data_IF_552813450876
#
_entry.id   IF_552813450876
#
_cell.length_a   1.000
_cell.length_b   1.000
_cell.length_c   1.000
_cell.angle_alpha   90.00
_cell.angle_beta   90.00
_cell.angle_gamma   90.00
#
_symmetry.space_group_name_H-M   'P 1'
#
loop_
_entity.id
_entity.type
_entity.pdbx_description
1 polymer ?
#
# COMPACT_ATOMS: atom_id res chain seq x y z
N UNK A 1 37.56 10.84 -21.09
CA UNK A 1 36.91 11.14 -19.40
C UNK A 1 36.31 12.34 -19.58
N UNK A 2 34.96 12.82 -20.13
CA UNK A 2 34.15 14.29 -20.22
C UNK A 2 33.89 14.74 -18.70
N UNK A 3 34.27 15.46 -18.33
CA UNK A 3 33.93 16.35 -16.79
C UNK A 3 32.05 16.21 -17.09
N UNK A 4 31.58 15.33 -16.42
CA UNK A 4 30.32 15.33 -16.62
C UNK A 4 29.60 17.32 -15.78
N UNK A 5 29.30 18.08 -16.65
CA UNK A 5 28.53 18.71 -15.74
C UNK A 5 27.60 18.27 -14.81
N UNK A 6 27.36 18.69 -13.55
CA UNK A 6 26.85 18.30 -12.18
C UNK A 6 25.63 19.55 -12.91
N UNK A 7 24.12 18.29 -12.80
CA UNK A 7 22.95 19.34 -13.31
C UNK A 7 22.61 19.76 -11.60
N UNK A 8 22.76 21.15 -12.04
CA UNK A 8 22.56 21.99 -11.03
C UNK A 8 21.06 22.23 -10.50
N UNK A 9 19.96 21.79 -11.60
CA UNK A 9 18.52 22.23 -11.05
C UNK A 9 17.94 20.34 -10.00
N UNK A 10 17.04 21.05 -9.34
CA UNK A 10 16.32 20.07 -9.27
C UNK A 10 15.79 19.01 -10.04
N UNK A 11 15.61 17.16 -9.82
CA UNK A 11 14.54 16.53 -10.49
C UNK A 11 13.68 16.50 -10.46
N UNK A 12 12.83 16.69 -11.28
CA UNK A 12 11.61 16.66 -11.18
C UNK A 12 10.93 15.39 -11.46
N UNK A 13 10.41 14.62 -10.39
CA UNK A 13 9.64 13.29 -10.25
C UNK A 13 8.20 13.46 -10.49
N UNK A 14 7.27 12.85 -10.98
CA UNK A 14 5.91 13.07 -10.85
C UNK A 14 5.65 11.15 -10.89
N UNK A 15 4.46 10.75 -9.91
CA UNK A 15 3.65 9.39 -9.89
C UNK A 15 2.78 9.70 -10.59
N UNK A 16 2.58 8.09 -10.81
CA UNK A 16 1.15 8.11 -11.70
C UNK A 16 0.47 7.20 -11.09
N UNK A 17 0.50 5.80 -9.87
CA UNK A 17 0.30 5.55 -9.45
C UNK A 17 1.11 5.15 -8.11
N UNK A 18 0.02 4.99 -6.55
CA UNK A 18 0.39 4.52 -5.78
C UNK A 18 -0.58 3.39 -5.33
N UNK A 19 -1.14 2.41 -6.12
CA UNK A 19 -1.72 1.06 -6.09
C UNK A 19 -2.35 0.51 -7.48
N UNK A 20 -2.51 -0.69 -7.45
CA UNK A 20 -3.03 -1.13 -8.87
C UNK A 20 -4.56 -0.68 -9.35
N UNK A 21 -5.17 -0.22 -8.34
CA UNK A 21 -6.47 0.44 -8.79
C UNK A 21 -6.75 1.60 -9.49
N UNK A 22 -5.45 3.00 -9.50
CA UNK A 22 -5.14 3.85 -9.90
C UNK A 22 -5.84 3.67 -11.64
N UNK A 23 -6.16 4.99 -11.91
CA UNK A 23 -6.46 5.15 -13.31
C UNK A 23 -5.49 5.20 -14.04
N UNK A 24 -5.71 4.40 -15.26
CA UNK A 24 -3.98 4.65 -16.08
C UNK A 24 -3.89 5.91 -16.86
N UNK A 25 -4.82 6.72 -16.67
CA UNK A 25 -5.16 8.04 -17.34
C UNK A 25 -3.97 9.11 -16.79
N UNK A 26 -3.36 8.89 -15.50
CA UNK A 26 -2.63 9.61 -14.33
C UNK A 26 -1.36 9.88 -14.49
N UNK A 27 -0.92 8.34 -15.69
CA UNK A 27 0.47 8.23 -16.39
C UNK A 27 0.06 9.27 -17.42
N UNK A 28 -0.20 9.51 -18.25
CA UNK A 28 -0.63 11.01 -19.15
C UNK A 28 -0.95 12.22 -18.75
N UNK A 29 -1.45 12.20 -17.90
CA UNK A 29 -1.58 13.76 -17.06
C UNK A 29 -0.57 13.96 -16.47
N UNK A 30 0.13 13.18 -16.08
CA UNK A 30 2.12 13.75 -15.44
C UNK A 30 2.81 13.75 -16.15
N UNK A 31 2.10 13.22 -17.34
CA UNK A 31 3.36 13.43 -19.16
C UNK A 31 3.29 14.59 -19.28
N UNK A 32 1.82 15.06 -19.46
CA UNK A 32 1.11 16.05 -20.17
C UNK A 32 0.60 17.65 -19.44
N UNK A 33 0.69 17.69 -18.44
CA UNK A 33 0.26 18.54 -17.84
C UNK A 33 1.20 19.63 -17.30
N UNK A 34 2.44 19.56 -17.71
CA UNK A 34 3.55 19.80 -17.43
C UNK A 34 5.13 19.24 -17.76
N UNK A 35 6.09 19.87 -16.87
CA UNK A 35 7.65 19.36 -17.01
C UNK A 35 7.45 18.49 -15.96
N UNK A 36 8.12 16.78 -16.28
CA UNK A 36 8.70 16.32 -15.44
C UNK A 36 10.05 15.54 -16.51
N UNK A 37 10.91 15.47 -15.28
CA UNK A 37 11.92 14.44 -15.71
C UNK A 37 11.96 13.04 -15.62
N UNK A 38 10.61 12.45 -14.76
CA UNK A 38 10.72 11.16 -14.47
C UNK A 38 9.34 11.05 -13.81
N UNK A 39 8.63 9.67 -14.37
CA UNK A 39 7.48 9.50 -14.38
C UNK A 39 7.67 8.03 -13.33
N UNK A 40 7.53 8.15 -12.24
CA UNK A 40 7.13 6.56 -11.36
C UNK A 40 5.58 6.21 -11.18
N UNK A 41 5.81 4.90 -10.63
CA UNK A 41 4.72 4.66 -10.20
C UNK A 41 4.97 3.16 -9.48
N UNK A 42 4.48 2.99 -8.20
CA UNK A 42 3.93 1.93 -7.78
C UNK A 42 2.27 1.87 -7.72
N UNK A 43 2.38 -0.07 -7.99
CA UNK A 43 1.18 -0.96 -8.37
C UNK A 43 0.95 -1.84 -7.48
N UNK A 44 2.18 -2.38 -6.64
CA UNK A 44 2.14 -3.59 -5.63
C UNK A 44 2.00 -2.84 -4.35
N UNK A 45 1.28 -3.07 -3.98
CA UNK A 45 0.43 -3.53 -2.19
C UNK A 45 0.51 -4.73 -1.82
N UNK A 46 0.87 -4.56 -0.87
CA UNK A 46 0.30 -6.16 0.03
C UNK A 46 -0.70 -6.76 0.20
N UNK A 47 -1.92 -5.93 -0.39
CA UNK A 47 -3.00 -6.37 -1.30
C UNK A 47 -3.19 -7.47 -2.26
N UNK A 48 -2.18 -7.24 -3.38
CA UNK A 48 -2.61 -7.59 -4.47
C UNK A 48 -1.29 -8.26 -4.98
N UNK A 49 -0.71 -8.72 -4.22
CA UNK A 49 0.54 -9.44 -4.77
C UNK A 49 0.12 -10.81 -4.27
N UNK A 50 -0.57 -11.53 -3.24
CA UNK A 50 -1.04 -12.74 -3.27
C UNK A 50 -2.13 -12.61 -4.47
N UNK A 51 -2.99 -12.43 -4.48
CA UNK A 51 -3.94 -12.42 -5.71
C UNK A 51 -3.11 -12.59 -6.87
N UNK A 52 -2.65 -11.67 -7.42
CA UNK A 52 -1.80 -11.88 -8.63
C UNK A 52 -1.07 -12.81 -8.67
N UNK A 53 -0.39 -13.06 -7.50
CA UNK A 53 0.52 -14.85 -7.36
C UNK A 53 -0.34 -16.24 -7.34
N UNK A 54 -1.43 -15.81 -6.95
CA UNK A 54 -2.28 -17.07 -7.47
C UNK A 54 -2.56 -17.25 -8.66
N UNK A 55 -3.55 -16.14 -9.55
CA UNK A 55 -3.87 -16.15 -10.72
C UNK A 55 -3.05 -16.42 -11.79
N UNK A 56 -1.98 -15.54 -11.52
CA UNK A 56 -0.38 -15.82 -12.36
C UNK A 56 -0.40 -17.09 -12.07
N UNK A 57 -0.59 -18.40 -11.60
CA UNK A 57 0.04 -19.77 -11.48
C UNK A 57 -1.24 -20.74 -12.31
N UNK A 58 -2.21 -19.56 -11.79
CA UNK A 58 -3.42 -20.42 -12.45
C UNK A 58 -3.70 -19.98 -14.20
N UNK A 59 -2.99 -19.53 -14.56
CA UNK A 59 -2.71 -18.97 -16.21
C UNK A 59 -3.97 -17.71 -16.08
N UNK A 60 -4.37 -17.40 -15.33
CA UNK A 60 -5.97 -16.53 -15.04
C UNK A 60 -5.56 -14.44 -15.46
N UNK A 61 -3.80 -14.53 -14.97
CA UNK A 61 -3.55 -12.89 -15.17
C UNK A 61 -2.10 -13.43 -16.05
N UNK A 62 -1.81 -11.66 -16.66
CA UNK A 62 -0.69 -11.88 -17.31
C UNK A 62 1.10 -11.60 -16.06
N UNK A 63 0.40 -11.73 -15.31
CA UNK A 63 1.51 -11.68 -14.40
C UNK A 63 2.13 -10.07 -14.39
N UNK A 64 1.87 -9.16 -15.44
CA UNK A 64 2.10 -7.83 -15.21
C UNK A 64 0.37 -7.05 -14.71
N UNK A 65 0.40 -5.40 -14.22
CA UNK A 65 -0.76 -5.07 -13.99
C UNK A 65 -1.03 -4.33 -15.47
N UNK A 66 -2.72 -4.58 -15.30
CA UNK A 66 -2.90 -4.86 -16.64
C UNK A 66 -2.98 -2.36 -16.51
N UNK A 67 -3.35 -1.95 -15.50
CA UNK A 67 -3.51 -0.39 -15.72
C UNK A 67 -1.80 0.33 -15.99
N UNK A 68 -1.06 -0.51 -15.50
CA UNK A 68 0.39 -0.18 -15.66
C UNK A 68 0.51 0.15 -17.65
N UNK A 69 0.51 -1.18 -17.93
CA UNK A 69 0.24 -1.72 -19.19
C UNK A 69 -0.42 -0.74 -20.51
N UNK A 70 -1.81 -0.26 -19.82
CA UNK A 70 -3.10 0.54 -20.31
C UNK A 70 -1.86 2.32 -20.23
N UNK A 71 -1.22 2.54 -19.30
CA UNK A 71 -0.78 3.82 -19.08
C UNK A 71 0.62 4.19 -20.02
N UNK A 72 1.13 2.68 -19.93
CA UNK A 72 2.59 2.97 -20.54
C UNK A 72 1.73 3.24 -22.10
N UNK A 73 1.13 2.29 -22.66
CA UNK A 73 -0.17 2.71 -24.25
C UNK A 73 -0.88 3.63 -24.39
N UNK A 74 -1.26 4.12 -23.39
CA UNK A 74 -1.49 5.92 -23.74
C UNK A 74 -0.41 6.86 -23.66
N UNK A 75 0.60 6.58 -22.91
CA UNK A 75 1.86 7.80 -22.72
C UNK A 75 2.87 7.68 -23.39
N UNK A 76 3.02 6.44 -23.86
CA UNK A 76 4.07 6.11 -24.70
C UNK A 76 5.13 7.08 -25.80
N UNK A 77 4.04 8.09 -26.64
CA UNK A 77 4.26 9.29 -27.65
C UNK A 77 4.44 10.51 -26.80
N UNK A 78 3.89 10.90 -25.62
CA UNK A 78 4.37 11.68 -25.03
C UNK A 78 5.85 11.94 -24.17
N UNK A 79 6.04 10.50 -23.87
CA UNK A 79 7.28 9.94 -22.94
C UNK A 79 8.58 10.60 -24.02
N UNK A 80 7.92 9.69 -25.49
CA UNK A 80 9.24 10.23 -26.45
C UNK A 80 9.50 11.20 -26.81
N UNK A 81 8.68 12.03 -27.14
CA UNK A 81 8.47 13.20 -27.27
C UNK A 81 9.33 14.35 -26.44
N UNK A 82 9.09 13.99 -24.95
CA UNK A 82 9.11 14.70 -24.04
C UNK A 82 10.89 14.38 -23.47
N UNK A 83 11.02 13.15 -24.06
CA UNK A 83 12.32 12.35 -23.29
C UNK A 83 12.11 11.91 -21.57
N UNK A 84 10.40 12.15 -21.51
CA UNK A 84 10.41 11.50 -20.02
C UNK A 84 10.94 10.23 -19.57
N UNK A 85 11.56 9.74 -18.52
CA UNK A 85 12.11 8.51 -18.55
C UNK A 85 10.61 8.00 -17.10
N UNK A 86 10.79 6.39 -17.33
CA UNK A 86 9.66 6.03 -16.36
C UNK A 86 10.23 4.65 -15.77
N UNK A 87 10.01 4.54 -14.68
CA UNK A 87 10.44 3.58 -13.57
C UNK A 87 9.32 3.10 -12.82
N UNK A 88 8.54 2.17 -12.72
CA UNK A 88 7.51 1.24 -12.75
C UNK A 88 7.86 0.34 -11.97
N UNK A 89 7.05 -0.44 -11.09
CA UNK A 89 7.27 -2.09 -10.26
C UNK A 89 5.71 -2.70 -11.07
N UNK A 90 5.17 -1.88 -11.64
CA UNK A 90 4.00 -2.34 -12.40
C UNK A 90 3.75 -4.20 -13.48
N UNK A 91 5.25 -4.24 -13.31
CA UNK A 91 5.73 -5.67 -14.05
C UNK A 91 5.26 -6.89 -13.00
N UNK A 92 5.44 -6.80 -11.96
CA UNK A 92 4.79 -7.59 -10.70
C UNK A 92 5.46 -8.79 -10.71
N UNK A 93 5.10 -9.82 -10.98
CA UNK A 93 5.53 -11.32 -10.89
C UNK A 93 6.13 -11.48 -12.38
N UNK A 94 5.86 -10.99 -13.47
CA UNK A 94 6.07 -10.91 -14.98
C UNK A 94 6.90 -9.90 -15.93
N UNK A 95 7.66 -8.96 -15.26
CA UNK A 95 8.39 -7.62 -15.43
C UNK A 95 9.13 -7.96 -16.45
N UNK A 96 9.80 -8.87 -17.19
CA UNK A 96 9.75 -9.51 -18.48
C UNK A 96 8.91 -9.43 -19.19
N UNK A 97 7.56 -9.89 -18.81
CA UNK A 97 6.40 -9.80 -19.61
C UNK A 97 6.22 -8.33 -20.46
N UNK A 98 6.02 -7.45 -19.80
CA UNK A 98 5.33 -6.03 -19.41
C UNK A 98 6.78 -5.17 -20.41
N UNK A 99 8.06 -5.40 -20.40
CA UNK A 99 8.73 -5.12 -21.14
C UNK A 99 8.90 -5.42 -22.08
N UNK A 100 8.64 -6.75 -22.74
CA UNK A 100 8.82 -7.21 -24.09
C UNK A 100 7.36 -6.61 -24.77
N UNK A 101 6.43 -6.51 -24.03
CA UNK A 101 4.84 -6.05 -24.79
C UNK A 101 4.83 -4.63 -24.90
N UNK A 102 5.82 -3.54 -23.72
CA UNK A 102 6.45 -2.21 -24.31
C UNK A 102 7.31 -2.25 -25.24
N UNK A 103 8.50 -3.14 -25.78
CA UNK A 103 9.42 -2.89 -26.30
C UNK A 103 8.72 -2.82 -27.71
N UNK A 104 7.63 -3.79 -27.98
CA UNK A 104 7.18 -4.19 -29.15
C UNK A 104 5.96 -2.91 -29.58
N UNK A 105 5.71 -1.98 -28.59
CA UNK A 105 4.67 -0.72 -28.77
C UNK A 105 5.89 0.05 -29.19
N UNK A 106 6.86 0.33 -28.80
CA UNK A 106 8.04 0.95 -29.37
C UNK A 106 8.47 0.77 -30.70
N UNK A 107 8.38 -0.40 -30.90
CA UNK A 107 8.79 -0.95 -32.98
C UNK A 107 7.59 -0.13 -33.18
N UNK A 108 6.37 -0.90 -33.01
CA UNK A 108 4.94 -0.42 -33.80
C UNK A 108 4.71 1.36 -33.85
N UNK A 109 5.36 1.95 -33.02
CA UNK A 109 5.50 2.91 -33.34
C UNK A 109 6.29 3.98 -33.50
N UNK A 110 7.75 3.57 -33.90
CA UNK A 110 8.85 3.81 -34.46
C UNK A 110 9.26 4.60 -33.68
N UNK A 111 9.63 4.51 -32.37
CA UNK A 111 9.86 5.56 -31.35
C UNK A 111 11.45 5.00 -31.20
N UNK A 112 12.26 6.14 -30.34
CA UNK A 112 13.61 5.42 -29.96
C UNK A 112 13.47 5.75 -28.19
N UNK A 113 13.27 4.43 -27.91
CA UNK A 113 13.26 4.28 -26.58
C UNK A 113 13.92 2.94 -26.22
N UNK A 114 14.80 3.09 -25.04
CA UNK A 114 15.25 2.07 -24.82
C UNK A 114 14.36 1.31 -23.46
N UNK A 115 14.05 -0.22 -23.25
CA UNK A 115 13.22 -0.63 -22.31
C UNK A 115 13.95 -1.85 -21.48
N UNK A 116 14.03 -1.78 -20.65
CA UNK A 116 14.49 -2.68 -19.46
C UNK A 116 13.87 -3.69 -18.33
N UNK A 117 14.20 -4.21 -18.04
CA UNK A 117 13.42 -5.15 -16.78
C UNK A 117 14.31 -5.20 -15.35
N UNK A 118 14.04 -5.21 -14.07
CA UNK A 118 14.75 -5.78 -13.61
C UNK A 118 14.22 -7.20 -12.74
N UNK A 119 14.51 -8.09 -12.33
CA UNK A 119 13.77 -9.64 -11.97
C UNK A 119 14.53 -9.98 -10.71
N UNK A 120 13.94 -10.48 -9.52
CA UNK A 120 14.96 -11.45 -8.48
C UNK A 120 14.16 -11.07 -6.86
N UNK A 121 13.19 -10.29 -6.98
CA UNK A 121 12.57 -10.40 -5.92
C UNK A 121 11.60 -11.36 -5.51
N UNK A 122 11.44 -12.13 -6.53
CA UNK A 122 10.36 -13.42 -6.86
C UNK A 122 11.15 -14.34 -5.71
N UNK A 123 11.07 -14.81 -4.53
CA UNK A 123 12.20 -15.54 -3.39
C UNK A 123 11.18 -16.90 -3.56
N UNK A 124 9.69 -17.32 -3.88
CA UNK A 124 9.18 -18.60 -3.32
C UNK A 124 10.10 -19.64 -4.03
N UNK A 125 10.87 -19.81 -5.42
CA UNK A 125 11.11 -21.48 -5.78
C UNK A 125 12.57 -21.34 -4.61
N UNK A 126 13.03 -20.18 -3.82
CA UNK A 126 13.95 -20.39 -3.12
C UNK A 126 13.82 -20.84 -1.43
N UNK A 127 12.40 -20.85 -1.43
CA UNK A 127 11.91 -20.55 0.44
C UNK A 127 11.02 -22.07 0.39
N UNK A 128 10.39 -22.67 -0.92
CA UNK A 128 9.50 -23.43 -1.33
C UNK A 128 8.10 -23.64 -0.94
N UNK A 129 7.50 -24.40 -1.37
CA UNK A 129 6.21 -24.13 -1.61
C UNK A 129 5.40 -24.57 0.12
N UNK A 130 5.67 -24.40 1.10
CA UNK A 130 5.33 -24.77 2.32
C UNK A 130 5.48 -23.47 3.45
N UNK A 131 4.84 -23.66 4.19
CA UNK A 131 5.15 -22.48 5.30
C UNK A 131 5.82 -23.42 5.79
N UNK A 132 7.18 -22.71 7.09
CA UNK A 132 7.88 -23.47 7.97
C UNK A 132 6.64 -24.44 8.80
N UNK A 133 6.83 -25.77 9.59
CA UNK A 133 6.25 -26.57 10.17
C UNK A 133 6.83 -26.38 11.96
N UNK A 134 7.95 -25.94 11.78
CA UNK A 134 8.35 -25.16 13.46
C UNK A 134 8.88 -24.21 13.17
N UNK A 135 9.35 -23.74 14.51
CA UNK A 135 9.57 -21.92 15.17
C UNK A 135 10.99 -22.12 14.39
N UNK A 136 12.10 -23.42 14.53
CA UNK A 136 13.46 -23.72 14.33
C UNK A 136 13.72 -23.75 12.65
N UNK A 137 12.75 -23.86 11.86
CA UNK A 137 12.65 -24.09 9.98
C UNK A 137 12.72 -22.47 9.81
N UNK A 138 12.72 -21.79 10.69
CA UNK A 138 12.36 -19.98 9.90
C UNK A 138 13.83 -19.53 10.32
N UNK A 139 14.92 -19.91 9.48
CA UNK A 139 16.10 -19.32 9.26
C UNK A 139 16.00 -17.91 8.51
N UNK A 140 17.51 -17.20 8.68
CA UNK A 140 17.86 -16.15 8.20
C UNK A 140 18.23 -16.63 6.38
N UNK A 141 17.73 -16.19 5.18
CA UNK A 141 18.26 -16.93 4.31
C UNK A 141 19.80 -16.65 3.20
N UNK A 142 20.38 -15.77 4.01
CA UNK A 142 21.70 -15.64 4.00
C UNK A 142 22.44 -16.28 5.14
N UNK A 143 22.37 -16.02 6.11
CA UNK A 143 23.68 -16.52 7.64
C UNK A 143 23.42 -18.21 8.22
N UNK A 144 22.26 -18.79 7.32
CA UNK A 144 21.80 -20.10 7.82
C UNK A 144 21.82 -19.89 8.99
N UNK A 145 21.75 -19.01 9.66
CA UNK A 145 20.90 -18.87 11.56
C UNK A 145 19.52 -18.54 11.45
N UNK A 146 19.54 -18.71 12.99
CA UNK A 146 17.82 -18.88 13.24
C UNK A 146 17.99 -17.32 13.38
N UNK A 147 16.46 -16.74 12.48
CA UNK A 147 16.20 -15.22 13.01
C UNK A 147 16.43 -14.69 14.19
N UNK A 148 17.92 -14.17 14.15
CA UNK A 148 18.53 -13.26 15.56
C UNK A 148 17.44 -11.73 15.62
N UNK A 149 16.28 -11.71 16.05
CA UNK A 149 15.52 -10.32 17.05
C UNK A 149 13.91 -10.60 16.62
N UNK A 150 13.43 -9.82 17.73
CA UNK A 150 12.01 -9.83 17.99
C UNK A 150 10.94 -10.30 17.26
N UNK A 151 10.91 -11.50 16.86
CA UNK A 151 10.22 -11.76 15.98
C UNK A 151 8.56 -11.71 17.16
N UNK A 152 7.59 -10.92 16.19
CA UNK A 152 6.54 -10.68 16.94
C UNK A 152 5.74 -12.22 17.21
N UNK A 153 4.69 -12.08 18.44
CA UNK A 153 4.34 -13.52 18.44
C UNK A 153 3.23 -14.21 17.39
N UNK A 154 2.60 -13.49 16.53
CA UNK A 154 2.26 -12.79 15.25
C UNK A 154 2.45 -13.57 14.55
N UNK A 155 4.22 -13.53 13.90
CA UNK A 155 4.59 -14.38 13.03
C UNK A 155 4.57 -15.69 13.02
N UNK A 156 4.09 -16.50 13.85
CA UNK A 156 4.07 -17.57 14.53
C UNK A 156 2.97 -18.61 14.14
N UNK A 157 2.03 -17.18 13.63
CA UNK A 157 0.14 -18.06 13.43
C UNK A 157 0.10 -19.04 12.65
N UNK A 158 0.94 -18.73 11.63
CA UNK A 158 1.00 -20.25 10.72
C UNK A 158 1.09 -21.59 11.40
N UNK A 159 1.67 -21.90 12.69
CA UNK A 159 2.14 -22.88 13.49
C UNK A 159 0.61 -23.31 14.30
N UNK A 160 -0.41 -22.48 14.53
CA UNK A 160 -1.22 -22.91 14.92
C UNK A 160 -2.77 -24.03 13.91
N UNK A 161 -1.88 -24.82 13.41
CA UNK A 161 -2.58 -25.96 12.05
C UNK A 161 -2.89 -27.10 13.21
N UNK A 162 -3.91 -27.49 13.32
CA UNK A 162 -4.84 -28.35 14.44
C UNK A 162 -4.27 -29.54 13.78
N UNK A 163 -4.28 -29.90 12.02
CA UNK A 163 -3.72 -31.06 11.15
C UNK A 163 -2.62 -31.00 11.38
N UNK A 164 -1.29 -30.63 11.88
CA UNK A 164 -0.06 -30.70 11.92
C UNK A 164 0.39 -30.84 10.41
N UNK A 165 -0.39 -30.48 9.24
CA UNK A 165 0.34 -30.57 7.79
C UNK A 165 1.36 -29.12 7.61
N UNK A 166 2.09 -29.24 6.45
CA UNK A 166 2.44 -28.05 5.94
C UNK A 166 1.60 -27.22 5.63
N UNK A 167 1.43 -25.59 6.22
CA UNK A 167 0.80 -24.72 5.46
C UNK A 167 1.13 -24.28 4.03
N UNK A 168 0.22 -24.76 2.95
CA UNK A 168 0.74 -24.78 1.26
C UNK A 168 0.87 -22.47 1.25
N UNK A 169 2.36 -22.22 0.75
CA UNK A 169 2.56 -20.80 0.33
C UNK A 169 2.03 -20.11 -0.69
N UNK A 170 1.33 -19.32 -0.70
CA UNK A 170 0.73 -18.39 -1.97
C UNK A 170 1.95 -17.57 -2.54
N UNK A 171 3.18 -16.82 -2.33
CA UNK A 171 3.70 -16.17 -2.06
C UNK A 171 4.68 -16.10 -1.30
N UNK A 172 6.12 -15.35 -2.14
CA UNK A 172 7.37 -14.87 -1.07
C UNK A 172 8.13 -14.10 -2.33
N UNK A 173 7.51 -12.94 -1.73
CA UNK A 173 8.15 -11.57 -2.64
C UNK A 173 9.56 -11.05 -1.77
N UNK A 174 10.42 -10.56 -1.70
CA UNK A 174 11.50 -9.50 -1.49
C UNK A 174 10.55 -8.11 -1.71
N UNK A 175 10.49 -7.65 -0.66
CA UNK A 175 9.83 -6.48 -0.97
C UNK A 175 10.96 -5.00 -1.81
N UNK A 176 10.25 -4.51 -2.75
CA UNK A 176 11.68 -3.09 -3.64
C UNK A 176 10.11 -2.13 -2.87
N UNK A 177 10.68 -1.49 -2.27
CA UNK A 177 9.67 -0.46 -1.82
C UNK A 177 9.68 0.72 -2.90
N UNK A 178 8.09 1.41 -2.36
CA UNK A 178 7.43 1.94 -3.38
C UNK A 178 8.70 3.33 -3.60
N UNK A 179 9.14 3.67 -2.30
CA UNK A 179 10.13 5.03 -2.81
C UNK A 179 11.17 4.71 -3.67
N UNK A 180 12.01 3.27 -3.73
CA UNK A 180 13.20 3.31 -4.67
C UNK A 180 13.02 3.43 -5.96
N UNK A 181 12.05 3.46 -6.99
CA UNK A 181 11.97 4.01 -8.01
C UNK A 181 12.33 6.18 -8.23
N UNK A 182 12.28 6.83 -7.19
CA UNK A 182 12.16 8.05 -6.81
C UNK A 182 13.95 8.30 -6.41
N UNK A 183 14.27 7.49 -5.64
CA UNK A 183 15.52 7.28 -5.28
C UNK A 183 16.53 7.18 -6.16
N UNK A 184 16.14 5.84 -7.44
CA UNK A 184 17.07 5.53 -8.63
C UNK A 184 16.68 7.35 -9.08
N UNK A 185 15.60 7.51 -9.42
CA UNK A 185 15.73 8.75 -10.51
C UNK A 185 16.64 10.27 -9.42
N UNK A 186 17.05 10.63 -8.35
CA UNK A 186 17.49 11.28 -7.83
C UNK A 186 18.88 10.65 -7.83
N UNK A 187 19.28 9.69 -7.84
CA UNK A 187 20.47 9.10 -7.98
C UNK A 187 21.29 9.26 -8.81
N UNK A 188 20.31 8.62 -10.09
CA UNK A 188 20.74 8.70 -11.44
C UNK A 188 20.90 10.17 -11.77
N UNK A 189 20.15 11.42 -11.90
CA UNK A 189 20.09 12.51 -12.48
C UNK A 189 21.33 13.65 -11.75
N UNK A 190 21.86 13.27 -10.30
CA UNK A 190 22.58 14.03 -9.52
C UNK A 190 23.66 13.47 -9.33
N UNK A 191 23.87 12.08 -10.05
CA UNK A 191 25.41 11.36 -10.23
C UNK A 191 25.63 11.42 -8.85
N UNK A 192 25.08 10.84 -8.07
CA UNK A 192 25.91 10.76 -6.47
C UNK A 192 26.06 8.91 -6.69
N UNK A 193 27.16 9.20 -5.25
CA UNK A 193 27.68 8.03 -4.99
C UNK A 193 26.41 6.67 -3.97
N UNK A 194 26.54 5.73 -4.49
CA UNK A 194 25.88 4.78 -2.97
C UNK A 194 25.90 5.02 -1.79
N UNK A 195 27.03 6.12 -1.05
CA UNK A 195 27.24 6.28 0.23
C UNK A 195 26.56 7.41 0.24
N UNK A 196 26.27 8.69 -0.41
CA UNK A 196 25.65 10.15 -0.13
C UNK A 196 24.38 9.51 0.60
N UNK A 197 25.10 9.02 1.75
CA UNK A 197 23.02 8.70 2.09
C UNK A 197 22.21 9.99 3.22
N UNK A 198 23.07 11.13 3.38
CA UNK A 198 21.79 12.14 3.60
C UNK A 198 21.04 12.54 1.85
N UNK A 199 21.59 12.25 1.08
CA UNK A 199 20.98 12.68 -0.06
C UNK A 199 20.48 11.43 -0.36
N UNK A 200 20.06 10.11 -0.60
CA UNK A 200 19.62 9.13 -0.86
C UNK A 200 18.75 8.86 0.17
N UNK A 201 18.89 9.32 1.77
CA UNK A 201 17.59 9.77 2.73
C UNK A 201 16.51 10.84 2.07
N UNK A 202 17.06 11.80 1.63
CA UNK A 202 15.99 13.01 0.63
C UNK A 202 15.73 12.32 0.36
N UNK A 203 15.93 11.66 -1.12
CA UNK A 203 14.70 11.10 -1.89
C UNK A 203 14.26 10.10 -1.56
N UNK A 204 14.45 9.63 -0.13
CA UNK A 204 14.10 8.46 0.39
C UNK A 204 12.62 9.37 0.73
N UNK A 205 12.51 10.22 1.33
CA UNK A 205 11.55 11.54 2.06
C UNK A 205 10.93 11.76 0.91
N UNK A 206 11.34 12.33 -0.28
CA UNK A 206 11.16 12.91 -1.61
C UNK A 206 9.39 11.58 -2.18
N UNK A 207 10.37 10.15 -2.00
CA UNK A 207 9.73 9.08 -2.54
C UNK A 207 8.35 8.80 -1.67
N UNK A 208 8.31 9.13 -0.39
CA UNK A 208 7.12 8.70 0.42
C UNK A 208 6.19 9.86 0.37
N UNK A 209 6.41 10.77 0.61
CA UNK A 209 5.55 11.88 -0.31
C UNK A 209 5.02 11.79 -1.23
N UNK A 210 5.01 11.23 -2.84
CA UNK A 210 4.98 11.14 -3.84
C UNK A 210 4.40 9.81 -4.17
N UNK A 211 4.34 8.52 -3.67
CA UNK A 211 4.49 7.31 -4.06
C UNK A 211 2.99 6.77 -3.41
N UNK A 212 2.17 7.26 -2.34
CA UNK A 212 0.61 7.05 -2.47
C UNK A 212 -0.07 8.28 -3.12
N UNK A 213 -0.66 7.85 -4.43
CA UNK A 213 -1.24 8.73 -4.99
C UNK A 213 -1.47 9.96 -5.08
N UNK A 214 -3.08 10.55 -5.08
CA UNK A 214 -3.22 11.82 -4.63
C UNK A 214 -2.76 12.11 -2.45
N UNK A 215 -2.13 11.28 -2.20
CA UNK A 215 -2.11 11.50 -0.81
C UNK A 215 -1.67 12.75 0.41
N UNK A 216 -0.82 12.85 -0.52
CA UNK A 216 0.01 14.98 -0.42
C UNK A 216 -0.66 15.69 -1.20
N UNK A 217 -1.54 15.92 -1.83
CA UNK A 217 -2.26 16.83 -2.48
C UNK A 217 -3.73 16.66 -1.90
N UNK A 218 -3.83 16.34 -0.87
CA UNK A 218 -5.16 15.87 -0.12
C UNK A 218 -6.07 15.04 0.18
N UNK A 219 -5.62 14.07 -0.68
CA UNK A 219 -6.22 12.71 -0.79
C UNK A 219 -5.73 11.60 0.65
N UNK A 220 -5.72 12.01 1.76
CA UNK A 220 -5.37 11.79 2.95
C UNK A 220 -5.08 12.71 4.12
N UNK A 221 -5.81 13.25 3.69
CA UNK A 221 -5.74 15.06 4.92
C UNK A 221 -6.79 15.05 5.57
N UNK A 222 -7.08 15.05 6.88
CA UNK A 222 -7.95 14.73 7.60
C UNK A 222 -8.69 16.14 8.28
N UNK A 223 -7.88 16.98 7.72
CA UNK A 223 -8.79 18.28 8.07
C UNK A 223 -9.32 19.08 6.54
N UNK A 224 -10.03 18.10 5.85
CA UNK A 224 -10.47 18.58 4.38
C UNK A 224 -11.66 19.13 4.50
N UNK A 225 -12.69 19.29 5.45
CA UNK A 225 -13.68 20.29 6.24
C UNK A 225 -13.78 21.51 6.00
N UNK A 226 -12.24 22.60 6.47
CA UNK A 226 -11.78 23.15 6.55
C UNK A 226 -12.01 23.69 4.68
N UNK A 227 -12.29 23.31 3.90
CA UNK A 227 -12.27 23.62 2.26
C UNK A 227 -13.21 23.17 1.84
N UNK A 228 -13.19 23.94 0.40
CA UNK A 228 -14.67 23.34 -0.40
C UNK A 228 -14.41 22.01 -1.05
N UNK A 229 -15.43 21.15 -0.41
CA UNK A 229 -15.56 19.59 -1.39
C UNK A 229 -15.35 19.84 -3.00
N UNK A 230 -15.74 20.90 -4.07
CA UNK A 230 -15.64 20.88 -5.20
C UNK A 230 -14.38 21.52 -5.66
N UNK A 231 -13.71 22.04 -4.59
CA UNK A 231 -11.88 21.99 -4.96
C UNK A 231 -11.28 20.55 -4.54
N UNK A 232 -12.03 19.89 -3.89
CA UNK A 232 -11.30 18.39 -4.05
C UNK A 232 -11.34 17.31 -4.40
N UNK A 233 -12.36 17.31 -4.86
CA UNK A 233 -13.08 16.40 -5.99
C UNK A 233 -12.07 15.02 -6.87
N UNK A 234 -11.36 15.67 -7.33
CA UNK A 234 -10.21 15.24 -8.28
C UNK A 234 -8.98 15.79 -8.42
N UNK A 235 -8.27 15.77 -7.03
CA UNK A 235 -6.48 16.02 -6.34
C UNK A 235 -6.08 15.62 -7.47
N UNK A 236 -5.02 16.68 -8.32
CA UNK A 236 -3.54 15.71 -8.59
C UNK A 236 -2.33 15.24 -8.66
N UNK A 237 -2.31 14.07 -9.02
CA UNK A 237 -0.90 13.88 -8.05
C UNK A 237 0.03 14.51 -8.07
N UNK A 238 1.29 14.30 -7.22
CA UNK A 238 2.11 15.01 -6.70
C UNK A 238 2.98 15.21 -7.50
N UNK A 239 4.42 15.89 -7.22
CA UNK A 239 5.61 16.21 -8.02
C UNK A 239 6.29 16.19 -6.89
N UNK A 240 7.62 15.86 -6.81
CA UNK A 240 8.95 16.12 -6.01
C UNK A 240 9.69 16.71 -7.11
N UNK A 241 10.04 17.99 -6.68
CA UNK A 241 11.30 18.48 -7.45
C UNK A 241 12.60 18.05 -5.97
N UNK A 242 13.51 17.56 -6.20
CA UNK A 242 14.57 16.94 -5.59
C UNK A 242 15.70 17.67 -5.77
N UNK A 243 16.62 18.31 -4.92
CA UNK A 243 17.61 18.82 -5.22
C UNK A 243 18.77 18.33 -4.78
N UNK A 244 20.36 18.55 -5.15
CA UNK A 244 21.32 18.01 -5.56
C UNK A 244 22.08 18.28 -4.33
N UNK A 245 21.24 18.09 -3.05
CA UNK A 245 21.73 17.83 -1.62
C UNK A 245 20.91 17.67 -0.99
N UNK A 246 19.66 16.37 -1.82
CA UNK A 246 18.68 15.91 -1.20
C UNK A 246 17.53 16.56 -0.55
N UNK A 247 17.78 17.55 -0.35
CA UNK A 247 16.24 18.50 0.11
C UNK A 247 15.35 18.68 -1.22
N UNK A 248 13.89 18.70 -0.58
CA UNK A 248 12.92 18.21 -2.01
C UNK A 248 12.27 19.71 -1.14
N UNK A 249 11.26 19.73 -2.69
CA UNK A 249 9.85 20.56 -2.75
C UNK A 249 8.89 19.74 -3.35
N UNK A 250 7.67 19.42 -2.22
CA UNK A 250 6.75 18.76 -2.63
C UNK A 250 5.85 19.63 -3.65
N UNK A 251 4.86 19.36 -4.96
CA UNK A 251 4.45 20.43 -5.77
C UNK A 251 3.33 19.31 -5.98
N UNK A 252 2.59 20.29 -7.17
CA UNK A 252 1.65 19.75 -8.17
C UNK A 252 1.75 20.08 -9.73
N UNK A 253 0.73 19.33 -10.61
CA UNK A 253 0.53 20.47 -11.91
C UNK A 253 -0.28 21.51 -11.52
N UNK A 254 0.01 23.06 -11.98
CA UNK A 254 -0.75 24.07 -12.02
C UNK A 254 -2.67 23.65 -12.18
N UNK A 255 -3.49 23.84 -11.99
CA UNK A 255 -5.17 23.95 -12.49
C UNK A 255 -5.54 23.05 -12.50
N UNK A 256 -5.19 22.00 -11.27
CA UNK A 256 -5.59 20.53 -11.28
C UNK A 256 -6.63 20.90 -10.32
N UNK A 257 -7.40 20.43 -9.20
CA UNK A 257 -7.85 20.38 -7.89
C UNK A 257 -7.21 19.65 -6.97
N UNK A 258 -7.28 19.58 -6.07
CA UNK A 258 -6.85 19.48 -4.55
C UNK A 258 -5.48 20.23 -4.14
N UNK A 259 -4.77 20.05 -2.80
CA UNK A 259 -4.04 21.16 -2.47
C UNK A 259 -2.45 20.68 -2.03
N UNK A 260 -1.52 21.20 -2.01
CA UNK A 260 -0.45 21.44 -1.65
C UNK A 260 0.10 21.67 -0.46
N UNK A 261 0.23 21.50 1.06
CA UNK A 261 0.48 22.70 1.79
C UNK A 261 1.62 21.83 3.20
N UNK A 262 1.82 22.50 3.80
CA UNK A 262 2.31 22.35 4.99
C UNK A 262 1.59 20.77 5.80
N UNK A 263 0.29 21.15 6.31
CA UNK A 263 -0.41 20.27 6.41
C UNK A 263 -0.80 18.97 5.77
N UNK A 264 -0.66 19.12 4.60
CA UNK A 264 -1.16 17.75 4.11
C UNK A 264 0.74 16.92 3.90
N UNK A 265 1.31 17.79 3.93
CA UNK A 265 2.67 17.08 3.36
C UNK A 265 3.10 16.40 5.05
N UNK A 266 2.76 17.03 5.98
CA UNK A 266 2.97 16.69 7.16
C UNK A 266 2.02 15.38 7.18
N UNK A 267 0.78 15.13 6.93
CA UNK A 267 0.12 13.90 6.79
C UNK A 267 0.87 12.83 6.74
N UNK A 268 0.79 13.26 5.28
CA UNK A 268 1.45 12.51 4.45
C UNK A 268 2.90 11.50 4.56
N UNK A 269 3.87 12.20 5.32
CA UNK A 269 4.87 12.55 5.79
C UNK A 269 4.79 11.25 7.04
N UNK A 270 3.83 11.72 8.45
CA UNK A 270 3.84 10.91 9.31
C UNK A 270 2.88 9.38 8.91
N UNK A 271 2.30 9.43 7.70
CA UNK A 271 1.76 8.24 7.16
C UNK A 271 2.59 6.81 7.37
N UNK A 272 2.47 5.38 7.79
CA UNK A 272 3.26 4.45 7.96
C UNK A 272 4.36 4.36 8.43
N UNK A 273 5.13 5.73 9.16
CA UNK A 273 6.06 5.68 9.54
C UNK A 273 5.72 5.33 10.94
N UNK A 274 7.07 4.07 11.61
CA UNK A 274 7.10 3.76 12.85
C UNK A 274 8.42 4.07 13.61
N UNK A 275 8.22 4.83 14.29
CA UNK A 275 9.63 5.53 15.46
C UNK A 275 10.26 6.40 14.71
N UNK A 276 11.26 6.26 14.62
CA UNK A 276 12.42 7.57 14.55
C UNK A 276 13.91 7.67 13.07
N UNK A 277 13.14 6.34 12.72
CA UNK A 277 14.24 6.29 11.95
C UNK A 277 13.55 5.25 10.67
N UNK A 278 13.38 5.83 9.41
CA UNK A 278 12.46 4.99 8.38
C UNK A 278 13.39 4.18 7.85
N UNK A 279 13.38 2.70 7.85
CA UNK A 279 14.18 1.47 7.11
C UNK A 279 13.76 1.60 5.84
N UNK A 280 14.88 1.95 4.97
CA UNK A 280 14.42 1.37 2.59
C UNK A 280 15.50 0.13 2.66
N UNK A 281 15.60 -0.80 2.13
CA UNK A 281 16.36 -1.20 1.23
C UNK A 281 18.05 -0.54 0.86
N UNK A 282 17.67 0.94 0.38
CA UNK A 282 18.74 1.36 -0.45
C UNK A 282 19.54 2.14 0.73
N UNK A 283 18.95 3.20 1.45
CA UNK A 283 19.47 3.75 2.91
C UNK A 283 18.22 4.29 4.29
N UNK A 284 18.91 4.33 5.34
CA UNK A 284 18.12 4.35 6.83
C UNK A 284 17.94 6.07 6.79
N UNK A 285 16.74 6.73 6.90
CA UNK A 285 16.40 7.82 6.79
C UNK A 285 16.27 8.48 8.54
N UNK A 286 16.84 8.83 8.84
CA UNK A 286 16.73 9.87 10.38
C UNK A 286 15.62 11.09 10.42
N UNK A 287 14.28 10.52 11.03
CA UNK A 287 13.26 11.81 10.72
C UNK A 287 12.76 12.47 12.06
N UNK A 288 13.66 12.70 13.30
CA UNK A 288 12.76 13.60 13.82
C UNK A 288 13.62 15.25 13.50
N UNK A 289 14.88 15.24 12.81
CA UNK A 289 14.54 16.82 12.59
C UNK A 289 14.71 17.20 11.24
N UNK A 290 13.39 16.59 10.61
CA UNK A 290 12.81 16.75 9.29
C UNK A 290 12.42 18.16 9.57
N UNK A 291 12.61 19.05 8.81
CA UNK A 291 11.71 20.66 8.72
C UNK A 291 11.05 20.68 7.65
N UNK A 292 9.26 21.14 7.62
CA UNK A 292 8.15 20.83 6.84
C UNK A 292 7.64 22.66 6.57
N UNK A 293 8.20 23.48 5.37
CA UNK A 293 7.92 24.75 5.32
C UNK A 293 7.20 24.83 4.27
N UNK A 294 6.54 26.03 4.68
CA UNK A 294 5.80 26.81 3.21
C UNK A 294 6.46 27.13 2.39
N UNK A 295 6.60 27.06 0.97
CA UNK A 295 7.51 27.31 -0.19
C UNK A 295 6.96 28.21 -1.24
N UNK A 296 5.32 28.68 -0.78
CA UNK A 296 4.67 29.02 -1.95
C UNK A 296 3.50 28.32 -2.12
N UNK A 297 2.66 29.10 -3.05
CA UNK A 297 1.14 28.32 -3.41
C UNK A 297 1.44 26.56 -3.89
N UNK A 298 0.74 26.25 -3.69
CA UNK A 298 0.93 24.23 -4.15
C UNK A 298 2.77 23.89 -3.79
N UNK A 299 3.31 24.26 -3.13
CA UNK A 299 4.74 24.17 -2.60
C UNK A 299 5.18 24.13 -1.35
N UNK A 300 5.76 23.27 -0.75
CA UNK A 300 6.24 22.48 0.15
C UNK A 300 7.79 22.37 0.29
N UNK A 301 8.51 22.93 1.14
CA UNK A 301 9.87 22.64 1.70
C UNK A 301 10.07 21.68 2.49
N UNK A 302 10.92 20.53 2.06
CA UNK A 302 11.52 19.39 3.19
C UNK A 302 12.63 19.39 3.22
N UNK A 303 13.44 19.59 3.86
CA UNK A 303 15.11 19.52 4.55
C UNK A 303 14.99 19.02 6.02
N UNK A 304 16.60 19.25 6.21
CA UNK A 304 16.83 18.39 7.90
C UNK A 304 17.06 16.72 7.70
N UNK A 305 17.02 16.00 6.66
CA UNK A 305 16.82 14.60 6.41
C UNK A 305 18.07 13.79 6.48
N UNK A 306 18.44 13.40 7.23
CA UNK A 306 20.16 12.61 7.68
C UNK A 306 19.49 11.16 7.22
N UNK A 307 20.97 10.65 6.37
CA UNK A 307 20.86 9.24 6.16
C UNK A 307 21.46 8.42 6.73
N UNK A 308 21.43 7.15 6.96
CA UNK A 308 22.55 6.36 7.65
C UNK A 308 22.85 5.41 6.02
N UNK A 309 23.60 4.03 6.48
CA UNK A 309 23.83 3.06 5.85
C UNK A 309 22.32 2.37 5.85
N UNK A 310 22.22 1.42 4.75
CA UNK A 310 21.15 0.92 4.82
C UNK A 310 20.77 -0.37 5.73
N UNK A 311 19.53 -1.04 6.03
CA UNK A 311 19.70 -1.93 7.47
C UNK A 311 20.25 -3.15 6.89
N UNK A 312 20.76 -4.00 7.93
CA UNK A 312 21.28 -5.22 7.40
C UNK A 312 20.40 -6.78 7.15
N UNK A 313 19.17 -6.28 6.75
CA UNK A 313 18.16 -7.24 6.74
C UNK A 313 16.60 -6.04 5.52
N UNK A 314 16.69 -7.41 4.85
CA UNK A 314 15.51 -6.81 3.70
C UNK A 314 14.60 -7.98 4.30
N UNK A 315 12.89 -6.92 3.98
CA UNK A 315 11.43 -7.64 4.42
C UNK A 315 11.21 -8.82 2.98
N UNK A 316 10.94 -9.80 3.79
CA UNK A 316 10.15 -10.86 3.05
C UNK A 316 8.41 -10.91 3.29
N UNK A 317 7.42 -10.68 2.12
CA UNK A 317 6.82 -10.52 2.11
C UNK A 317 6.26 -11.87 1.60
N UNK A 318 5.96 -12.73 3.04
CA UNK A 318 5.09 -14.39 2.91
C UNK A 318 3.44 -14.07 2.99
N UNK A 319 3.34 -14.80 1.98
CA UNK A 319 1.48 -14.99 1.89
C UNK A 319 0.41 -16.43 2.09
N UNK A 320 0.11 -16.88 2.77
CA UNK A 320 -0.40 -18.33 2.81
C UNK A 320 -1.94 -17.70 3.40
N UNK A 321 -2.66 -18.97 2.93
CA UNK A 321 -3.92 -19.64 3.59
C UNK A 321 -4.16 -19.27 4.97
N UNK A 322 -4.69 -18.01 5.78
CA UNK A 322 -4.73 -18.05 7.16
C UNK A 322 -5.87 -18.68 7.65
N UNK A 323 -7.02 -19.25 6.59
CA UNK A 323 -8.33 -19.47 7.63
C UNK A 323 -9.25 -18.62 6.65
N UNK A 324 -10.39 -19.08 7.35
CA UNK A 324 -11.68 -18.80 6.68
C UNK A 324 -11.74 -17.14 7.89
N UNK A 325 -12.81 -16.06 7.21
CA UNK A 325 -13.33 -14.97 7.64
C UNK A 325 -14.69 -14.89 7.56
N UNK A 326 -15.40 -14.32 8.47
CA UNK A 326 -16.94 -13.82 7.89
C UNK A 326 -17.04 -12.81 8.58
N UNK A 327 -17.81 -11.70 8.12
CA UNK A 327 -18.67 -10.48 8.85
C UNK A 327 -20.02 -11.03 8.50
N UNK A 328 -20.92 -10.38 9.86
CA UNK A 328 -22.75 -10.48 10.00
C UNK A 328 -22.60 -9.17 9.89
N UNK A 329 -23.50 -7.97 8.92
CA UNK A 329 -24.00 -7.01 9.80
C UNK A 329 -24.84 -6.45 9.75
N UNK A 330 -25.67 -6.71 11.20
CA UNK A 330 -27.01 -6.35 11.36
C UNK A 330 -27.32 -5.05 11.86
N UNK A 331 -28.54 -4.22 11.45
CA UNK A 331 -29.04 -2.64 11.95
C UNK A 331 -30.21 -3.47 12.98
N UNK A 332 -29.95 -2.29 14.06
CA UNK A 332 -31.02 -2.10 14.57
C UNK A 332 -31.25 -0.57 14.95
N UNK A 333 -32.99 -0.74 15.01
CA UNK A 333 -33.74 1.03 14.93
C UNK A 333 -34.34 1.00 16.02
N UNK A 334 -34.79 2.69 16.34
CA UNK A 334 -35.79 2.54 17.57
C UNK A 334 -34.87 2.47 19.07
N UNK A 335 -35.88 2.36 20.13
CA UNK A 335 -35.50 2.45 21.02
C UNK A 335 -34.75 1.13 21.79
N UNK A 336 -33.13 1.62 22.69
CA UNK A 336 -32.59 0.66 23.53
C UNK A 336 -32.01 -0.43 22.61
N UNK A 337 -31.02 0.15 21.11
CA UNK A 337 -30.45 -0.31 20.47
C UNK A 337 -28.94 -1.26 21.16
N UNK A 338 -28.67 -0.23 22.34
CA UNK A 338 -27.43 -1.26 23.07
C UNK A 338 -27.91 -2.28 23.90
N UNK A 339 -29.23 -2.68 24.16
CA UNK A 339 -30.31 -3.55 25.18
C UNK A 339 -30.11 -4.68 24.24
N UNK A 340 -30.49 -4.17 22.59
CA UNK A 340 -30.63 -5.24 21.60
C UNK A 340 -29.56 -5.71 20.98
N UNK A 341 -28.58 -5.01 21.08
CA UNK A 341 -27.28 -5.70 21.03
C UNK A 341 -26.82 -7.00 22.28
N UNK A 342 -26.82 -6.25 23.05
CA UNK A 342 -26.62 -7.36 24.89
C UNK A 342 -27.05 -8.30 24.56
N UNK A 343 -28.46 -8.57 24.09
CA UNK A 343 -29.34 -9.82 24.45
C UNK A 343 -28.77 -10.76 23.21
N UNK A 344 -28.35 -10.05 21.89
CA UNK A 344 -28.38 -10.84 20.66
C UNK A 344 -27.02 -10.99 21.20
N UNK A 345 -25.61 -10.61 21.17
CA UNK A 345 -24.38 -11.12 21.85
C UNK A 345 -24.67 -12.51 23.17
N UNK A 346 -25.64 -12.25 23.96
CA UNK A 346 -25.89 -13.36 24.78
C UNK A 346 -26.50 -14.46 24.19
N UNK A 347 -27.54 -14.54 23.06
CA UNK A 347 -27.97 -15.74 22.73
C UNK A 347 -27.02 -16.17 21.74
N UNK A 348 -25.67 -15.15 20.76
CA UNK A 348 -24.90 -15.93 19.94
C UNK A 348 -23.94 -16.65 20.78
N UNK A 349 -23.66 -16.66 22.10
CA UNK A 349 -23.05 -17.12 22.84
C UNK A 349 -23.55 -18.24 23.43
N UNK A 350 -24.74 -18.12 23.91
CA UNK A 350 -25.66 -19.48 24.53
C UNK A 350 -25.69 -20.71 23.23
N UNK A 351 -25.99 -20.75 22.38
CA UNK A 351 -26.53 -21.72 21.02
C UNK A 351 -24.96 -21.64 20.31
N UNK A 352 -23.90 -21.13 20.51
CA UNK A 352 -22.58 -21.69 20.32
C UNK A 352 -22.12 -22.95 21.23
N UNK A 353 -21.79 -23.88 20.27
CA UNK A 353 -21.21 -25.42 20.77
C UNK A 353 -20.22 -25.00 21.26
N UNK A 354 -19.28 -25.51 22.82
CA UNK A 354 -17.86 -25.39 23.26
C UNK A 354 -16.98 -25.57 22.09
N UNK A 355 -17.17 -26.57 21.34
CA UNK A 355 -16.72 -27.20 19.92
C UNK A 355 -15.86 -25.83 19.11
N UNK A 356 -17.24 -25.15 18.55
CA UNK A 356 -17.05 -24.33 18.15
C UNK A 356 -16.61 -23.05 18.75
N UNK A 357 -16.70 -22.60 19.94
CA UNK A 357 -16.33 -21.43 20.64
C UNK A 357 -14.16 -21.79 20.73
N UNK A 358 -14.69 -23.40 21.15
CA UNK A 358 -12.69 -23.44 20.80
C UNK A 358 -11.79 -23.17 19.61
N UNK A 359 -13.05 -23.62 18.26
CA UNK A 359 -12.03 -23.44 17.20
C UNK A 359 -12.61 -22.28 16.55
N UNK A 360 -12.86 -21.02 16.76
CA UNK A 360 -12.90 -19.52 16.60
C UNK A 360 -12.01 -18.81 17.53
N UNK A 361 -10.57 -18.27 16.47
CA UNK A 361 -9.94 -17.59 16.72
C UNK A 361 -10.52 -16.17 17.14
N UNK A 362 -11.19 -15.45 16.58
CA UNK A 362 -11.64 -14.06 16.78
C UNK A 362 -13.27 -14.17 16.79
N UNK A 363 -13.74 -14.21 17.83
CA UNK A 363 -15.57 -13.67 17.94
C UNK A 363 -15.86 -12.39 18.56
N UNK A 364 -16.13 -11.11 17.90
CA UNK A 364 -15.88 -9.84 18.07
C UNK A 364 -17.59 -9.36 17.64
N UNK A 365 -18.02 -8.36 18.69
CA UNK A 365 -19.48 -7.81 18.36
C UNK A 365 -19.25 -6.66 18.15
N UNK A 366 -19.04 -6.07 17.54
CA UNK A 366 -18.43 -4.65 17.25
C UNK A 366 -19.60 -3.27 16.99
N UNK A 367 -19.93 -2.66 17.91
CA UNK A 367 -20.93 -1.82 17.60
C UNK A 367 -20.65 -0.55 17.67
N UNK A 368 -21.57 0.03 16.22
CA UNK A 368 -21.07 1.01 15.23
C UNK A 368 -22.10 1.56 14.99
N UNK A 369 -21.87 3.28 15.27
CA UNK A 369 -22.40 4.47 15.18
C UNK A 369 -23.27 4.73 17.03
N UNK A 370 -23.94 6.49 16.93
CA UNK A 370 -24.71 6.38 17.98
C UNK A 370 -25.87 6.54 17.45
N UNK A 371 -27.12 6.13 18.17
CA UNK A 371 -28.40 6.87 17.79
C UNK A 371 -28.58 8.00 17.66
N UNK A 372 -29.35 9.36 16.79
CA UNK A 372 -30.34 10.07 17.37
C UNK A 372 -30.67 10.31 18.49
N UNK A 373 -31.03 11.30 19.12
CA UNK A 373 -32.07 11.17 20.52
C UNK A 373 -33.59 11.93 19.84
N UNK A 374 -34.25 11.48 20.25
CA UNK A 374 -35.49 11.91 19.61
C UNK A 374 -35.57 11.72 18.12
N UNK A 375 -35.56 10.26 17.07
CA UNK A 375 -34.88 10.81 15.91
C UNK A 375 -36.26 11.13 15.08
N UNK A 376 -35.95 11.79 13.91
CA UNK A 376 -37.25 11.90 13.29
C UNK A 376 -37.13 10.87 11.95
N UNK A 377 -36.33 9.99 11.92
CA UNK A 377 -36.42 9.16 11.05
C UNK A 377 -35.63 7.74 10.86
N UNK A 378 -36.25 6.68 10.96
CA UNK A 378 -35.88 5.14 11.01
C UNK A 378 -34.18 5.37 11.27
N UNK A 379 -33.75 5.56 9.91
CA UNK A 379 -32.03 6.06 9.53
C UNK A 379 -31.13 6.66 10.65
N UNK A 380 -31.94 7.92 10.98
CA UNK A 380 -31.16 8.99 12.36
C UNK A 380 -31.18 7.66 13.81
N UNK A 381 -31.90 6.68 13.86
CA UNK A 381 -32.20 6.20 15.19
C UNK A 381 -31.39 4.35 14.98
N UNK A 382 -30.51 4.32 13.15
CA UNK A 382 -30.29 2.89 13.67
C UNK A 382 -28.23 2.74 13.79
N UNK A 383 -28.48 2.21 14.93
CA UNK A 383 -26.88 1.37 14.73
C UNK A 383 -26.46 0.07 14.30
N UNK A 384 -25.38 0.18 14.00
CA UNK A 384 -24.99 -1.41 13.13
C UNK A 384 -24.37 -2.32 14.57
N UNK A 385 -23.90 -3.30 14.34
CA UNK A 385 -23.78 -4.25 14.76
C UNK A 385 -22.85 -5.35 13.63
N UNK A 386 -21.11 -5.24 14.01
CA UNK A 386 -20.66 -6.01 12.80
C UNK A 386 -20.17 -6.79 13.96
N UNK A 387 -20.53 -8.23 13.59
CA UNK A 387 -20.00 -9.57 13.98
C UNK A 387 -18.97 -9.79 13.64
N UNK A 388 -17.50 -9.95 13.78
CA UNK A 388 -16.19 -10.30 12.88
C UNK A 388 -16.21 -11.56 13.67
N UNK A 389 -15.25 -12.32 13.02
CA UNK A 389 -15.47 -14.01 13.20
C UNK A 389 -14.33 -14.32 12.41
N UNK A 390 -13.07 -15.53 12.85
CA UNK A 390 -12.06 -15.73 12.07
C UNK A 390 -12.23 -17.37 12.59
N UNK A 391 -11.40 -17.97 11.92
CA UNK A 391 -11.10 -19.36 12.25
C UNK A 391 -10.69 -20.22 11.13
N UNK A 392 -9.91 -21.21 11.40
CA UNK A 392 -9.55 -21.75 10.44
C UNK A 392 -10.43 -23.13 9.83
N UNK A 393 -11.55 -22.92 10.72
CA UNK A 393 -12.16 -24.05 10.32
C UNK A 393 -13.57 -23.45 9.33
N UNK A 394 -14.10 -23.96 8.36
CA UNK A 394 -15.07 -22.55 7.49
C UNK A 394 -16.49 -23.39 8.23
N UNK A 395 -16.28 -24.24 8.82
CA UNK A 395 -17.98 -24.59 9.22
C UNK A 395 -18.06 -24.10 10.41
N UNK A 396 -16.91 -24.19 11.51
CA UNK A 396 -17.10 -23.06 12.73
C UNK A 396 -17.48 -21.96 12.21
N UNK A 397 -16.96 -20.93 11.40
CA UNK A 397 -17.30 -19.78 10.91
C UNK A 397 -18.96 -19.57 10.59
N UNK A 398 -18.83 -20.75 9.18
CA UNK A 398 -20.56 -20.42 9.47
C UNK A 398 -21.49 -21.27 10.54
N UNK A 399 -21.52 -21.79 11.55
CA UNK A 399 -21.87 -22.01 12.97
C UNK A 399 -22.41 -20.80 13.27
N UNK A 400 -21.56 -19.97 13.42
CA UNK A 400 -22.22 -18.12 13.65
C UNK A 400 -23.04 -17.99 13.14
N UNK A 401 -23.05 -18.03 11.46
CA UNK A 401 -23.97 -17.80 11.11
C UNK A 401 -25.29 -18.33 10.87
N UNK A 402 -25.38 -19.71 11.23
CA UNK A 402 -26.51 -20.46 11.05
C UNK A 402 -26.97 -20.23 13.01
N UNK A 403 -26.20 -19.97 13.68
CA UNK A 403 -26.60 -19.78 15.00
C UNK A 403 -27.73 -18.47 14.76
N UNK A 404 -27.04 -17.21 14.24
CA UNK A 404 -28.14 -16.13 13.77
C UNK A 404 -29.05 -16.41 13.34
N UNK A 405 -29.55 -17.17 12.07
CA UNK A 405 -30.25 -17.67 11.74
C UNK A 405 -31.10 -18.26 12.92
N UNK A 406 -30.86 -19.12 13.15
CA UNK A 406 -31.94 -19.60 14.91
C UNK A 406 -32.55 -19.00 15.68
N UNK A 407 -31.73 -17.47 15.79
CA UNK A 407 -32.37 -16.83 16.51
C UNK A 407 -32.98 -15.58 15.95
N UNK A 408 -32.56 -15.48 14.48
CA UNK A 408 -33.15 -14.75 13.92
C UNK A 408 -34.27 -13.87 14.19
N UNK A 409 -35.55 -14.37 14.76
CA UNK A 409 -36.77 -13.74 15.40
C UNK A 409 -36.96 -14.12 16.76
N UNK A 410 -35.60 -14.27 17.40
CA UNK A 410 -35.83 -14.14 19.47
C UNK A 410 -34.99 -12.57 19.66
N UNK A 411 -34.36 -11.91 18.99
CA UNK A 411 -33.35 -11.06 19.39
C UNK A 411 -33.96 -9.73 19.23
N UNK A 412 -34.42 -9.51 18.58
CA UNK A 412 -35.20 -7.98 18.16
C UNK A 412 -36.57 -7.86 18.75
N UNK A 413 -36.40 -7.39 20.08
CA UNK A 413 -37.97 -6.88 20.19
C UNK A 413 -38.21 -5.55 19.81
N UNK A 414 -39.66 -5.43 19.32
CA UNK A 414 -39.96 -4.53 17.94
C UNK A 414 -39.62 -4.84 16.46
N UNK A 415 -39.00 -5.77 16.16
CA UNK A 415 -38.47 -6.06 14.74
C UNK A 415 -39.34 -5.38 13.81
N UNK A 416 -39.36 -4.26 12.94
CA UNK A 416 -40.18 -4.41 11.83
C UNK A 416 -39.38 -4.46 10.37
#
# INVERSE_FOLDING_TARGET
MSQSSTNTRPVRVANCSGYHGDPAEEMYRQATLGDVDFITGDYLAEVNLANNAQAWRDGTHPGYEETAWEGLQQTIEVIAQKRIRVIINGGALNPKGLAWKTRLLVNEKNLDLRVAYLSGDDLYPLVGPNMPSTKEELQHLELQQPICSAVRTDTYAFLNNPDAKPVPMVSAHAYLADASPVIAAAWFWHNWSETDYDRLAGSLIAGHLIECSAYVTDGNFAGFDSYSLDDLVVPGFPIAEIAADGTCVATRHPNMQGMVNVDTVRCQFLYELQGNMYLNSDVSAYISDIVVEDAGKDRVHVSGIRGSLPPPTTKLAVFYHGGYEAQILLNATGYATAKKWDLLEKQIRHFLTENVKNDLETLEFQRIGVAAQNPASQAASTTYLRIFITSRSETSVLAVSKVMRDIALKHFSGML
#
